data_IF_052364471794
#
_entry.id   IF_052364471794
#
_cell.length_a   1.000
_cell.length_b   1.000
_cell.length_c   1.000
_cell.angle_alpha   90.00
_cell.angle_beta   90.00
_cell.angle_gamma   90.00
#
_symmetry.space_group_name_H-M   'P 1'
#
loop_
_entity.id
_entity.type
_entity.pdbx_description
1 polymer ?
#
# COMPACT_ATOMS: atom_id res chain seq x y z
N UNK A 1 -16.26 27.90 1.06
CA UNK A 1 -15.42 26.81 1.77
C UNK A 1 -14.59 28.06 2.09
N UNK A 2 -13.38 28.00 2.79
CA UNK A 2 -12.65 28.86 3.60
C UNK A 2 -11.19 28.80 2.62
N UNK A 3 -10.90 30.11 2.46
CA UNK A 3 -9.63 29.85 1.09
C UNK A 3 -8.84 28.78 1.34
N UNK A 4 -8.45 28.35 2.58
CA UNK A 4 -7.68 27.14 3.27
C UNK A 4 -7.90 25.45 2.76
N UNK A 5 -8.88 25.71 2.68
CA UNK A 5 -9.96 24.90 1.92
C UNK A 5 -9.87 24.48 0.73
N UNK A 6 -9.38 25.32 0.29
CA UNK A 6 -9.38 25.18 -1.58
C UNK A 6 -7.85 24.62 -2.28
N UNK A 7 -6.90 25.01 -0.84
CA UNK A 7 -5.31 24.39 -0.86
C UNK A 7 -5.15 23.26 -0.44
N UNK A 8 -6.25 22.30 0.07
CA UNK A 8 -6.06 21.19 0.32
C UNK A 8 -7.43 20.41 -0.25
N UNK A 9 -7.70 20.96 -1.39
CA UNK A 9 -8.46 19.82 -2.40
C UNK A 9 -8.20 18.97 -2.98
N UNK A 10 -7.04 18.52 -3.34
CA UNK A 10 -6.13 17.19 -3.88
C UNK A 10 -6.28 16.21 -2.58
N UNK A 11 -6.61 16.19 -1.77
CA UNK A 11 -6.42 15.47 -0.51
C UNK A 11 -7.67 15.06 -0.52
N UNK A 12 -9.26 15.79 -0.18
CA UNK A 12 -10.73 15.58 -0.37
C UNK A 12 -11.09 14.72 -1.72
N UNK A 13 -10.22 15.18 -2.95
CA UNK A 13 -10.42 14.50 -4.20
C UNK A 13 -9.49 13.06 -4.73
N UNK A 14 -8.91 13.04 -3.09
CA UNK A 14 -8.56 11.56 -3.78
C UNK A 14 -9.11 10.24 -3.17
N UNK A 15 -9.59 9.28 -3.82
CA UNK A 15 -10.26 8.25 -3.57
C UNK A 15 -9.27 6.80 -4.08
N UNK A 16 -9.95 5.57 -3.85
CA UNK A 16 -9.58 4.08 -4.00
C UNK A 16 -10.43 3.97 -5.42
N UNK A 17 -9.63 4.29 -6.34
CA UNK A 17 -9.83 3.95 -7.71
C UNK A 17 -10.05 2.57 -8.61
N UNK A 18 -10.30 1.76 -8.43
CA UNK A 18 -10.40 -0.04 -9.09
C UNK A 18 -10.72 -0.16 -10.45
N UNK A 19 -11.15 0.89 -11.56
CA UNK A 19 -11.84 0.73 -12.64
C UNK A 19 -10.65 1.71 -13.54
N UNK A 20 -10.30 1.68 -14.66
CA UNK A 20 -8.92 2.32 -15.00
C UNK A 20 -9.54 2.48 -17.13
N UNK A 21 -8.97 3.52 -17.76
CA UNK A 21 -9.32 3.22 -18.95
C UNK A 21 -7.63 2.92 -19.18
N UNK A 22 -7.87 2.58 -20.42
CA UNK A 22 -6.33 1.79 -21.08
C UNK A 22 -5.29 2.64 -21.43
N UNK A 23 -5.57 3.89 -20.97
CA UNK A 23 -4.57 4.61 -21.15
C UNK A 23 -3.16 4.16 -20.90
N UNK A 24 -1.66 4.48 -21.60
CA UNK A 24 -0.78 4.38 -20.91
C UNK A 24 -0.24 5.47 -19.95
N UNK A 25 0.49 5.15 -18.99
CA UNK A 25 0.98 5.67 -17.79
C UNK A 25 2.38 6.36 -18.44
N UNK A 26 2.47 7.25 -19.00
CA UNK A 26 3.80 8.14 -19.64
C UNK A 26 5.30 7.36 -18.54
N UNK A 27 6.41 7.83 -18.68
CA UNK A 27 7.53 7.57 -17.71
C UNK A 27 7.70 9.19 -16.65
N UNK A 28 6.95 9.97 -17.50
CA UNK A 28 7.60 11.47 -17.38
C UNK A 28 6.37 11.59 -15.68
N UNK A 29 5.65 11.21 -15.95
CA UNK A 29 4.42 10.91 -14.96
C UNK A 29 4.83 9.79 -13.72
N UNK A 30 4.61 8.89 -14.17
CA UNK A 30 5.88 7.84 -13.08
C UNK A 30 6.66 8.74 -12.21
N UNK A 31 7.70 9.24 -13.10
CA UNK A 31 8.76 9.93 -12.26
C UNK A 31 8.30 11.22 -11.39
N UNK A 32 7.16 11.94 -11.78
CA UNK A 32 6.75 12.90 -10.55
C UNK A 32 6.18 12.53 -9.58
N UNK A 33 5.73 10.93 -10.16
CA UNK A 33 4.63 10.72 -8.20
C UNK A 33 5.80 9.91 -7.44
N UNK A 34 7.06 9.14 -8.30
CA UNK A 34 8.37 8.82 -7.24
C UNK A 34 8.79 9.84 -6.58
N UNK A 35 9.24 11.25 -7.37
CA UNK A 35 10.01 12.10 -6.78
C UNK A 35 9.07 12.57 -5.61
N UNK A 36 7.47 13.11 -5.89
CA UNK A 36 6.22 13.22 -4.60
C UNK A 36 6.65 12.08 -3.64
N UNK A 37 6.71 11.08 -4.05
CA UNK A 37 6.86 9.92 -2.88
C UNK A 37 8.29 10.01 -2.22
N UNK A 38 9.11 10.19 -3.01
CA UNK A 38 10.34 10.09 -1.73
C UNK A 38 10.50 11.87 -0.81
N UNK A 39 9.84 12.74 -1.45
CA UNK A 39 9.20 13.61 -0.30
C UNK A 39 9.03 13.05 1.10
N UNK A 40 8.38 12.38 1.29
CA UNK A 40 7.93 11.82 2.35
C UNK A 40 8.88 11.87 3.18
N UNK A 41 8.60 12.37 4.81
CA UNK A 41 9.88 12.12 5.64
C UNK A 41 9.61 10.63 6.36
N UNK A 42 10.72 9.95 7.03
CA UNK A 42 11.01 9.18 7.38
C UNK A 42 12.21 9.07 8.43
N UNK A 43 11.63 7.80 9.75
CA UNK A 43 12.39 7.96 10.65
C UNK A 43 13.87 8.21 10.33
N UNK A 44 14.64 9.26 11.07
CA UNK A 44 16.05 9.20 11.12
C UNK A 44 16.61 9.37 9.57
N UNK A 45 16.02 9.47 8.31
CA UNK A 45 16.04 10.57 6.81
C UNK A 45 16.71 8.91 6.67
N UNK A 46 15.88 7.59 6.96
CA UNK A 46 16.14 5.87 5.89
C UNK A 46 15.77 6.11 5.25
N UNK A 47 15.18 7.10 4.61
CA UNK A 47 14.54 6.52 2.59
C UNK A 47 14.89 5.10 2.75
N UNK A 48 14.24 4.16 3.26
CA UNK A 48 13.98 2.33 3.31
C UNK A 48 12.80 2.20 2.49
N UNK A 49 12.58 2.85 1.84
CA UNK A 49 11.82 2.67 0.38
C UNK A 49 12.28 2.12 -0.95
N UNK A 50 11.65 1.64 -1.77
CA UNK A 50 11.90 0.87 -2.77
C UNK A 50 10.87 0.72 -3.71
N UNK A 51 10.48 1.85 -5.11
CA UNK A 51 9.20 1.63 -5.93
C UNK A 51 9.50 0.23 -6.57
N UNK A 52 8.97 -0.62 -7.40
CA UNK A 52 9.21 -0.91 -8.47
C UNK A 52 7.82 -0.77 -9.76
N UNK A 53 7.56 -0.01 -10.65
CA UNK A 53 6.44 -0.08 -11.65
C UNK A 53 6.21 -0.84 -12.63
N UNK A 54 5.37 -1.39 -12.90
CA UNK A 54 5.09 -2.70 -13.78
C UNK A 54 4.34 -2.17 -14.81
N UNK A 55 4.39 -2.12 -16.65
CA UNK A 55 3.32 -1.42 -16.66
C UNK A 55 3.14 -2.66 -18.03
N UNK A 56 3.70 -3.75 -17.70
CA UNK A 56 3.28 -5.30 -18.75
C UNK A 56 2.25 -5.40 -18.45
N UNK A 57 1.90 -6.15 -19.55
CA UNK A 57 -0.16 -6.09 -19.25
C UNK A 57 0.17 -8.14 -18.69
N UNK A 58 0.89 -8.52 -19.93
CA UNK A 58 1.12 -9.84 -19.14
C UNK A 58 1.65 -9.91 -17.77
N UNK A 59 2.48 -9.16 -17.32
CA UNK A 59 3.33 -9.57 -16.10
C UNK A 59 2.41 -9.01 -14.76
N UNK A 60 1.14 -7.86 -14.73
CA UNK A 60 0.18 -7.52 -14.11
C UNK A 60 -0.53 -8.68 -14.06
N UNK A 61 -1.37 -9.28 -15.27
CA UNK A 61 -1.92 -10.65 -15.17
C UNK A 61 -1.36 -11.83 -14.62
N UNK A 62 -0.20 -12.21 -14.85
CA UNK A 62 0.59 -13.08 -13.83
C UNK A 62 0.80 -12.46 -12.26
N UNK A 63 1.01 -11.27 -12.15
CA UNK A 63 0.73 -11.12 -10.37
C UNK A 63 -0.33 -11.47 -9.88
N UNK A 64 -1.60 -10.98 -10.63
CA UNK A 64 -2.77 -11.71 -10.46
C UNK A 64 -3.29 -12.59 -10.23
N UNK A 65 -3.09 -13.62 -10.84
CA UNK A 65 -3.05 -15.43 -10.87
C UNK A 65 -2.25 -15.61 -9.86
N UNK A 66 -1.01 -14.88 -9.44
CA UNK A 66 -0.51 -15.47 -7.85
C UNK A 66 -0.91 -15.54 -7.00
N UNK A 67 -1.75 -14.27 -6.87
CA UNK A 67 -2.47 -13.71 -5.47
C UNK A 67 -3.41 -14.92 -5.82
N UNK A 68 -4.19 -15.17 -6.74
CA UNK A 68 -5.62 -16.14 -6.85
C UNK A 68 -4.91 -17.53 -6.09
N UNK A 69 -3.76 -17.76 -6.94
CA UNK A 69 -3.36 -19.32 -6.45
C UNK A 69 -2.93 -19.37 -4.50
N UNK A 70 -2.50 -17.92 -3.90
CA UNK A 70 -2.24 -18.26 -3.08
C UNK A 70 -3.30 -17.99 -2.22
N UNK A 71 -4.16 -17.26 -2.12
CA UNK A 71 -5.62 -17.41 -1.79
C UNK A 71 -5.96 -18.97 -1.68
N UNK A 72 -5.77 -19.80 -3.34
CA UNK A 72 -6.42 -21.39 -2.76
C UNK A 72 -5.29 -22.21 -1.79
N UNK A 73 -4.42 -21.76 -1.44
CA UNK A 73 -3.31 -22.42 -0.94
C UNK A 73 -3.63 -21.93 0.68
N UNK A 74 -3.89 -20.69 0.82
CA UNK A 74 -4.47 -20.76 2.20
C UNK A 74 -5.93 -20.92 2.65
N UNK A 75 -6.84 -21.13 2.23
CA UNK A 75 -8.12 -21.60 2.19
C UNK A 75 -7.72 -22.94 3.30
N UNK A 76 -7.26 -24.01 3.12
CA UNK A 76 -6.95 -24.97 3.86
C UNK A 76 -6.41 -24.66 5.05
N UNK A 77 -6.10 -23.23 5.93
CA UNK A 77 -5.57 -23.34 7.23
C UNK A 77 -6.57 -22.10 7.87
N UNK A 78 -7.53 -21.97 7.30
CA UNK A 78 -8.92 -21.10 7.95
C UNK A 78 -9.33 -22.08 9.09
N UNK A 79 -9.67 -21.25 10.17
CA UNK A 79 -10.30 -22.32 10.75
C UNK A 79 -11.48 -23.17 10.87
N UNK A 80 -12.38 -22.36 9.97
CA UNK A 80 -13.80 -22.70 9.70
C UNK A 80 -13.88 -22.49 8.35
N UNK A 81 -15.07 -23.13 7.87
CA UNK A 81 -16.15 -22.98 6.37
C UNK A 81 -16.87 -21.41 6.17
N UNK A 82 -16.69 -21.27 7.53
CA UNK A 82 -17.47 -19.41 7.41
C UNK A 82 -16.38 -18.38 7.24
N UNK A 83 -14.76 -18.66 7.55
CA UNK A 83 -13.15 -17.90 7.57
C UNK A 83 -13.41 -18.43 5.95
N UNK A 84 -13.35 -19.72 5.60
CA UNK A 84 -13.05 -19.75 4.26
C UNK A 84 -13.87 -19.05 3.27
N UNK A 85 -14.85 -19.29 3.33
CA UNK A 85 -16.00 -18.36 2.70
C UNK A 85 -15.68 -16.85 2.88
N UNK A 86 -15.92 -16.20 3.84
CA UNK A 86 -15.51 -14.95 4.29
C UNK A 86 -14.12 -14.71 2.90
N UNK A 87 -13.09 -15.17 3.24
CA UNK A 87 -11.68 -15.01 2.65
C UNK A 87 -11.52 -15.15 1.15
N UNK A 88 -12.41 -16.25 0.59
CA UNK A 88 -12.71 -16.31 -0.83
C UNK A 88 -13.35 -15.24 -1.47
N UNK A 89 -14.20 -14.36 -0.85
CA UNK A 89 -14.79 -13.21 -1.09
C UNK A 89 -13.67 -11.81 -1.25
N UNK A 90 -12.91 -12.05 -0.45
CA UNK A 90 -11.80 -11.42 -0.74
C UNK A 90 -10.43 -10.99 -2.10
N UNK A 91 -10.71 -12.45 -2.54
CA UNK A 91 -9.61 -12.81 -3.94
C UNK A 91 -10.07 -11.13 -4.86
N UNK A 92 -11.22 -10.96 -4.86
CA UNK A 92 -11.43 -10.11 -6.14
C UNK A 92 -11.23 -8.82 -5.51
N UNK A 93 -11.13 -8.16 -4.52
CA UNK A 93 -10.58 -7.17 -4.12
C UNK A 93 -8.76 -7.00 -4.04
N UNK A 94 -8.48 -8.50 -3.93
CA UNK A 94 -6.86 -8.54 -3.64
C UNK A 94 -6.34 -8.47 -5.47
N UNK A 95 -7.33 -8.77 -6.27
CA UNK A 95 -7.03 -9.00 -7.80
C UNK A 95 -7.64 -7.61 -8.72
N UNK A 96 -8.48 -6.82 -8.03
CA UNK A 96 -8.73 -5.14 -8.43
C UNK A 96 -7.26 -4.86 -9.92
N UNK A 97 -6.46 -4.59 -9.53
CA UNK A 97 -5.22 -4.43 -10.30
C UNK A 97 -4.81 -4.75 -11.65
N UNK A 98 -5.14 -5.93 -11.91
CA UNK A 98 -5.18 -6.47 -12.96
C UNK A 98 -5.37 -6.08 -14.43
N UNK A 99 -6.67 -5.18 -14.54
CA UNK A 99 -6.36 -4.31 -15.25
C UNK A 99 -6.35 -3.03 -15.22
N UNK A 100 -5.23 -2.45 -14.59
CA UNK A 100 -4.72 -1.32 -14.62
C UNK A 100 -3.41 -1.36 -15.49
N UNK A 101 -3.48 -0.18 -16.29
CA UNK A 101 -2.02 0.03 -17.33
C UNK A 101 -0.98 0.77 -16.77
N UNK A 102 -0.93 0.78 -15.34
CA UNK A 102 0.78 0.28 -14.96
C UNK A 102 0.12 0.68 -13.14
N UNK A 103 1.11 -0.62 -12.37
CA UNK A 103 1.25 -1.05 -11.26
C UNK A 103 2.15 -0.59 -10.33
N UNK A 104 2.66 0.45 -9.18
CA UNK A 104 3.27 0.61 -8.16
C UNK A 104 3.74 -0.43 -7.55
N UNK A 105 4.53 -1.33 -6.84
CA UNK A 105 5.09 -2.18 -5.99
C UNK A 105 5.75 -1.35 -5.27
N UNK A 106 5.52 -1.43 -3.81
CA UNK A 106 6.55 -0.54 -2.59
C UNK A 106 7.07 -1.94 -1.97
N UNK A 107 8.05 -1.66 -1.89
CA UNK A 107 9.02 -2.38 -0.75
C UNK A 107 9.82 -1.68 0.72
N UNK A 108 9.26 -2.28 1.71
CA UNK A 108 10.07 -1.37 2.91
C UNK A 108 11.69 -2.16 3.08
N UNK A 109 12.63 -1.84 3.51
CA UNK A 109 14.09 -2.06 3.56
C UNK A 109 14.08 -2.44 5.27
N UNK A 110 14.97 -2.98 5.47
CA UNK A 110 15.19 -3.28 6.88
C UNK A 110 15.14 -1.54 6.99
N UNK A 111 14.44 -1.89 8.60
CA UNK A 111 14.78 -0.44 9.63
C UNK A 111 14.62 -0.84 10.81
N UNK A 112 16.39 -1.37 11.50
CA UNK A 112 16.33 -1.59 12.87
C UNK A 112 15.93 -0.76 13.90
N UNK A 113 15.16 -1.23 14.98
CA UNK A 113 14.88 -0.36 16.16
C UNK A 113 15.48 -1.01 17.79
N UNK A 114 15.51 -0.65 18.43
CA UNK A 114 16.10 -0.49 19.75
C UNK A 114 15.64 -1.59 20.55
N UNK A 115 14.05 -1.70 20.15
CA UNK A 115 12.97 -3.28 20.77
C UNK A 115 13.34 -4.56 20.34
N UNK A 116 14.20 -4.26 19.01
CA UNK A 116 14.58 -5.39 18.49
C UNK A 116 15.70 -6.05 18.93
N UNK A 117 16.55 -5.75 20.42
CA UNK A 117 17.55 -5.96 20.64
C UNK A 117 17.31 -6.39 22.21
N UNK A 118 15.84 -5.84 22.59
CA UNK A 118 15.63 -6.45 23.95
C UNK A 118 15.51 -8.07 23.87
N UNK A 119 15.66 -8.49 25.17
CA UNK A 119 15.56 -9.76 25.93
C UNK A 119 14.46 -9.46 26.88
N UNK A 120 13.47 -10.15 27.47
CA UNK A 120 12.67 -10.30 28.16
C UNK A 120 13.37 -10.91 29.52
N UNK A 121 13.03 -10.23 30.82
CA UNK A 121 13.45 -10.53 32.05
C UNK A 121 12.65 -10.07 32.96
N UNK A 122 13.29 -9.41 35.04
CA UNK A 122 13.00 -8.76 35.37
C UNK A 122 12.40 -7.44 35.05
N UNK A 123 11.00 -7.19 35.25
CA UNK A 123 10.44 -6.04 34.84
C UNK A 123 10.22 -5.98 33.35
N UNK A 124 10.48 -6.90 32.55
CA UNK A 124 10.28 -6.80 30.94
C UNK A 124 9.71 -7.89 30.56
N UNK A 125 8.35 -8.05 30.06
CA UNK A 125 7.91 -9.30 29.94
C UNK A 125 8.07 -9.00 28.12
N UNK A 126 7.59 -10.41 27.33
CA UNK A 126 7.80 -10.85 25.96
C UNK A 126 6.98 -9.82 25.42
N UNK A 127 5.40 -9.77 26.17
CA UNK A 127 4.49 -9.05 25.51
C UNK A 127 5.01 -7.56 25.23
N UNK A 128 5.50 -7.09 26.12
CA UNK A 128 5.50 -5.57 26.53
C UNK A 128 6.78 -5.21 25.29
N UNK A 129 7.68 -5.82 24.84
CA UNK A 129 8.61 -6.41 23.77
C UNK A 129 7.54 -5.91 22.48
N UNK A 130 7.28 -6.92 21.86
CA UNK A 130 6.08 -7.30 20.99
C UNK A 130 5.48 -5.98 20.42
N UNK A 131 4.70 -5.20 22.14
CA UNK A 131 4.10 -4.24 21.82
C UNK A 131 4.93 -2.80 21.39
N UNK A 132 6.03 -2.90 21.68
CA UNK A 132 7.07 -1.78 21.40
C UNK A 132 7.39 -2.12 19.14
N UNK A 133 7.48 -3.01 19.31
CA UNK A 133 7.82 -3.81 17.99
C UNK A 133 6.77 -3.53 16.78
N UNK A 134 5.32 -3.26 17.27
CA UNK A 134 4.18 -3.11 16.95
C UNK A 134 3.91 -1.47 15.54
N UNK A 135 5.10 -1.17 16.12
CA UNK A 135 4.67 0.20 15.65
C UNK A 135 5.24 0.28 13.94
N UNK A 136 6.44 -0.91 13.42
CA UNK A 136 6.68 -1.10 12.34
C UNK A 136 7.23 -0.02 11.86
N UNK A 137 8.03 1.68 12.60
CA UNK A 137 8.28 2.13 11.95
C UNK A 137 8.95 2.40 10.71
N UNK A 138 9.80 1.38 9.73
CA UNK A 138 10.21 1.04 8.62
C UNK A 138 9.05 1.17 7.44
N UNK A 139 7.57 0.40 8.04
CA UNK A 139 6.54 -0.18 7.27
C UNK A 139 5.95 1.71 7.05
N UNK A 140 5.78 2.37 8.18
CA UNK A 140 5.21 3.46 8.12
C UNK A 140 6.38 4.70 7.14
N UNK A 141 7.53 4.64 7.56
CA UNK A 141 8.14 5.38 6.52
C UNK A 141 7.66 4.93 5.01
N UNK A 142 7.20 3.93 4.02
CA UNK A 142 7.10 4.09 2.90
C UNK A 142 5.32 4.00 2.76
N UNK A 143 4.37 3.74 3.80
CA UNK A 143 3.57 4.48 3.64
C UNK A 143 3.31 5.72 3.80
N UNK A 144 4.35 6.68 4.39
CA UNK A 144 4.16 8.20 4.59
C UNK A 144 4.43 8.50 2.71
N UNK A 145 5.59 7.48 2.09
CA UNK A 145 5.85 7.58 0.72
C UNK A 145 4.66 7.31 -0.20
N UNK A 146 4.32 6.64 -0.08
CA UNK A 146 2.98 5.75 -0.73
C UNK A 146 1.84 6.97 -0.73
N UNK A 147 1.45 7.51 0.67
CA UNK A 147 0.54 8.43 0.87
C UNK A 147 0.99 9.63 -0.03
N UNK A 148 2.12 10.13 -0.19
CA UNK A 148 2.20 11.57 -1.09
C UNK A 148 1.89 11.28 -2.78
N UNK A 149 2.79 9.63 -3.04
CA UNK A 149 2.53 8.97 -4.53
C UNK A 149 1.02 9.33 -4.71
N UNK A 150 -0.10 9.03 -3.76
CA UNK A 150 -1.10 8.82 -4.12
C UNK A 150 -1.88 10.45 -3.78
N UNK A 151 -1.69 11.00 -3.33
CA UNK A 151 -2.48 12.87 -3.49
C UNK A 151 -1.24 13.51 -4.81
N UNK A 152 -0.02 13.20 -4.68
CA UNK A 152 0.17 13.75 -6.55
C UNK A 152 -0.48 13.02 -7.34
N UNK A 153 -0.98 11.66 -7.29
CA UNK A 153 -1.69 10.78 -8.75
C UNK A 153 -2.76 11.90 -9.13
N UNK A 154 -3.65 11.82 -7.68
CA UNK A 154 -5.10 12.68 -7.77
C UNK A 154 -4.97 13.70 -8.17
N UNK A 155 -3.77 14.63 -7.74
CA UNK A 155 -3.93 16.04 -7.78
C UNK A 155 -3.73 16.18 -10.15
N UNK A 156 -2.88 15.66 -10.47
CA UNK A 156 -2.21 14.82 -11.39
C UNK A 156 -3.87 14.06 -13.05
N UNK A 157 -4.73 14.18 -11.64
CA UNK A 157 -5.99 13.60 -12.02
C UNK A 157 -5.47 12.31 -12.56
N UNK A 158 -5.15 10.93 -11.72
CA UNK A 158 -5.12 9.87 -12.08
C UNK A 158 -5.56 8.87 -10.87
N UNK A 159 -5.72 7.86 -10.72
CA UNK A 159 -6.41 6.88 -10.11
C UNK A 159 -5.21 5.86 -9.69
N UNK A 160 -5.51 5.84 -8.27
CA UNK A 160 -4.65 4.68 -7.73
C UNK A 160 -5.84 3.94 -6.52
N UNK A 161 -5.17 3.03 -5.73
CA UNK A 161 -5.50 2.60 -4.66
C UNK A 161 -4.26 1.76 -4.16
N UNK A 162 -4.62 2.46 -2.83
CA UNK A 162 -3.63 1.11 -2.17
C UNK A 162 -4.17 0.00 -1.52
N UNK A 163 -3.28 -1.13 -1.83
CA UNK A 163 -3.79 -2.79 -1.53
C UNK A 163 -2.65 -3.49 -0.98
N UNK A 164 -3.33 -4.50 0.35
CA UNK A 164 -2.04 -4.83 0.90
C UNK A 164 -2.19 -6.14 0.71
N UNK A 165 -3.47 -6.87 0.49
CA UNK A 165 -4.14 -8.09 -0.20
C UNK A 165 -2.99 -8.83 -0.86
N UNK A 166 -2.38 -8.26 -2.11
CA UNK A 166 -1.24 -8.64 -2.71
C UNK A 166 -0.39 -9.45 -2.25
N UNK A 167 -0.09 -8.47 -1.12
CA UNK A 167 1.54 -9.08 -0.14
C UNK A 167 0.61 -10.45 0.05
N UNK A 168 0.05 -11.24 0.49
CA UNK A 168 -0.06 -12.67 0.48
C UNK A 168 1.26 -13.47 -0.57
N UNK A 169 1.15 -12.52 -1.81
CA UNK A 169 1.87 -13.17 -2.98
C UNK A 169 3.68 -12.29 -3.23
N UNK A 170 3.67 -11.24 -1.89
CA UNK A 170 4.67 -10.48 -2.08
C UNK A 170 6.21 -11.01 -2.72
N UNK A 171 6.53 -12.24 -2.16
CA UNK A 171 7.40 -12.27 -2.31
C UNK A 171 8.19 -13.45 -3.92
N UNK A 172 6.96 -13.86 -4.12
CA UNK A 172 6.50 -14.87 -5.92
C UNK A 172 6.65 -13.58 -6.57
N UNK A 173 5.75 -12.49 -5.97
CA UNK A 173 5.73 -10.99 -7.21
C UNK A 173 6.68 -9.92 -7.16
N UNK A 174 7.93 -10.30 -6.03
CA UNK A 174 9.09 -9.90 -6.29
C UNK A 174 10.31 -10.73 -7.48
N UNK A 175 10.02 -11.86 -6.77
CA UNK A 175 10.66 -12.54 -7.88
C UNK A 175 10.55 -12.41 -9.32
N UNK A 176 9.14 -11.99 -10.02
CA UNK A 176 8.43 -12.30 -11.15
C UNK A 176 9.18 -11.09 -11.69
N UNK A 177 9.53 -9.97 -10.96
CA UNK A 177 9.67 -8.82 -11.35
C UNK A 177 11.27 -8.36 -11.32
N UNK A 178 11.93 -9.43 -11.18
CA UNK A 178 13.29 -9.36 -10.78
C UNK A 178 13.80 -8.31 -9.61
N UNK A 179 12.76 -8.30 -8.92
CA UNK A 179 13.33 -7.19 -7.05
C UNK A 179 14.03 -8.17 -6.36
N UNK A 180 14.77 -8.37 -6.32
CA UNK A 180 15.60 -9.26 -4.84
C UNK A 180 16.38 -8.48 -4.32
N UNK A 181 16.24 -7.74 -3.80
CA UNK A 181 17.38 -6.52 -2.33
C UNK A 181 16.86 -7.43 -1.52
N UNK A 182 18.65 -7.87 -0.44
CA UNK A 182 18.28 -8.43 0.33
C UNK A 182 17.58 -7.30 1.87
N UNK A 183 17.01 -7.56 2.59
CA UNK A 183 16.20 -6.86 3.74
C UNK A 183 14.73 -6.25 3.32
N UNK A 184 14.60 -6.34 1.88
CA UNK A 184 13.46 -5.55 1.24
C UNK A 184 12.18 -6.59 1.30
N UNK A 185 11.03 -6.38 1.61
CA UNK A 185 9.62 -6.89 1.53
C UNK A 185 8.96 -5.89 0.84
N UNK A 186 7.96 -6.69 0.05
CA UNK A 186 7.13 -5.40 -0.41
C UNK A 186 5.68 -6.24 0.79
N UNK A 187 5.15 -4.48 0.37
CA UNK A 187 4.41 -3.57 2.26
C UNK A 187 2.96 -3.24 1.12
N UNK A 188 2.95 -2.89 -0.04
CA UNK A 188 1.58 -2.74 -1.08
C UNK A 188 2.21 -2.91 -2.16
N UNK A 189 0.58 -2.69 -2.90
CA UNK A 189 0.37 -2.49 -4.26
C UNK A 189 -0.26 -1.57 -4.83
N UNK A 190 -0.15 -0.73 -5.90
CA UNK A 190 -1.08 0.31 -5.92
C UNK A 190 -1.14 0.30 -7.50
N UNK A 191 -2.64 -0.64 -8.19
CA UNK A 191 -2.77 -0.05 -9.23
C UNK A 191 -3.01 1.49 -9.69
N UNK A 192 -2.09 2.19 -11.28
CA UNK A 192 -2.22 3.45 -11.45
C UNK A 192 -3.01 3.73 -12.94
N UNK A 193 -3.82 4.90 -13.17
CA UNK A 193 -3.84 4.80 -14.46
C UNK A 193 -5.15 5.76 -14.33
N UNK A 194 -5.75 6.06 -15.47
CA UNK A 194 -6.71 7.55 -15.76
C UNK A 194 -7.74 6.63 -15.11
N UNK A 195 -8.81 7.10 -14.20
CA UNK A 195 -9.79 6.39 -13.73
C UNK A 195 -11.18 6.74 -15.09
N UNK A 196 -11.66 5.14 -15.04
CA UNK A 196 -12.68 4.98 -16.10
C UNK A 196 -14.32 5.21 -15.24
N UNK A 197 -14.07 6.45 -15.11
CA UNK A 197 -15.44 6.88 -14.13
C UNK A 197 -15.58 7.40 -12.97
N UNK A 198 -16.36 7.72 -12.26
CA UNK A 198 -16.70 8.67 -11.12
C UNK A 198 -17.15 7.68 -10.38
N UNK A 199 -16.26 7.63 -9.12
CA UNK A 199 -17.39 6.45 -7.70
C UNK A 199 -17.03 7.65 -6.54
N UNK A 200 -18.18 7.34 -6.06
CA UNK A 200 -18.49 8.12 -4.83
C UNK A 200 -17.35 7.73 -3.83
N UNK A 201 -16.89 8.68 -2.78
CA UNK A 201 -15.84 8.69 -1.92
C UNK A 201 -16.50 7.58 -0.74
N UNK A 202 -16.71 7.14 -0.08
CA UNK A 202 -17.37 6.68 1.32
C UNK A 202 -17.46 7.50 2.78
N UNK A 203 -18.19 7.98 3.40
CA UNK A 203 -18.14 8.97 4.14
C UNK A 203 -17.31 8.85 4.75
N UNK A 204 -16.84 9.79 5.69
CA UNK A 204 -16.10 9.82 7.05
C UNK A 204 -16.48 9.63 8.11
N UNK A 205 -16.06 9.32 9.22
CA UNK A 205 -16.34 9.41 10.49
C UNK A 205 -16.60 11.12 10.69
N UNK A 206 -17.44 11.30 11.71
CA UNK A 206 -17.53 12.38 12.43
C UNK A 206 -16.00 12.97 12.92
N UNK A 207 -15.89 14.24 13.47
CA UNK A 207 -15.00 14.39 13.88
C UNK A 207 -14.82 14.19 15.34
N UNK A 208 -15.40 14.45 16.06
CA UNK A 208 -16.65 14.00 17.42
C UNK A 208 -15.96 12.25 17.50
N UNK A 209 -15.44 11.34 16.86
CA UNK A 209 -15.42 9.89 16.62
C UNK A 209 -13.69 10.05 16.43
N UNK A 210 -13.14 10.68 16.02
CA UNK A 210 -11.38 10.70 15.69
C UNK A 210 -10.75 12.37 16.87
N UNK A 211 -11.06 12.86 16.94
CA UNK A 211 -10.09 13.82 17.89
C UNK A 211 -10.79 13.68 19.07
N UNK A 212 -9.92 14.03 20.14
CA UNK A 212 -9.55 13.97 21.34
C UNK A 212 -8.93 15.80 21.37
N UNK A 213 -9.44 16.70 21.84
CA UNK A 213 -8.30 17.68 22.58
C UNK A 213 -8.26 17.59 24.31
N UNK A 214 -7.31 17.43 24.74
CA UNK A 214 -6.63 17.72 25.95
C UNK A 214 -5.64 19.18 26.58
N UNK A 215 -6.55 19.99 27.25
CA UNK A 215 -6.04 21.38 27.56
C UNK A 215 -5.00 20.84 28.67
#
# INVERSE_FOLDING_TARGET
MTEKRVELEFIYRRRSVRKFLDTPVSDEVVKLLIDAAIHAPSGKNAQNWHFVVVRNRAMIAEMAAMVEKKHETLLPFMPDVQKQNEFKKTVGYHTVFRNAPAVVLAFAGSYPVPADDLVPGPGLTQNEIDRMGQAKPGVQNVAAALQNLHLAAAALGYGTCWMTGPNYAGAEIAQLVGFQKEGYSMVALTPLGIPAGGGASPARKPMEEVLTIVD
#
